data_IF_637080673844
#
_entry.id   IF_637080673844
#
_cell.length_a   1.000
_cell.length_b   1.000
_cell.length_c   1.000
_cell.angle_alpha   90.00
_cell.angle_beta   90.00
_cell.angle_gamma   90.00
#
_symmetry.space_group_name_H-M   'P 1'
#
loop_
_entity.id
_entity.type
_entity.pdbx_description
1 polymer ?
#
# COMPACT_ATOMS: atom_id res chain seq x y z
N UNK A 1 1.01 -27.60 -6.82
CA UNK A 1 1.82 -28.25 -7.97
C UNK A 1 3.91 -27.37 -7.97
N UNK A 2 4.33 -28.00 -8.41
CA UNK A 2 5.70 -27.51 -8.56
C UNK A 2 6.03 -26.95 -9.64
N UNK A 3 6.52 -25.91 -9.79
CA UNK A 3 7.50 -25.44 -11.60
C UNK A 3 8.50 -25.15 -11.47
N UNK A 4 9.00 -25.96 -12.67
CA UNK A 4 10.44 -26.25 -12.74
C UNK A 4 10.73 -24.97 -13.47
N UNK A 5 12.24 -24.16 -13.17
CA UNK A 5 12.37 -23.18 -14.47
C UNK A 5 13.67 -23.80 -14.90
N UNK A 6 13.92 -22.82 -15.80
CA UNK A 6 14.97 -23.05 -16.65
C UNK A 6 16.62 -23.56 -16.21
N UNK A 7 16.77 -22.78 -15.50
CA UNK A 7 17.51 -22.96 -14.19
C UNK A 7 17.81 -24.06 -13.22
N UNK A 8 16.45 -24.87 -13.31
CA UNK A 8 16.60 -26.20 -12.81
C UNK A 8 15.76 -25.82 -11.15
N UNK A 9 15.69 -24.61 -11.00
CA UNK A 9 15.15 -24.43 -9.21
C UNK A 9 13.22 -24.89 -9.11
N UNK A 10 13.18 -25.20 -8.61
CA UNK A 10 11.49 -25.81 -8.31
C UNK A 10 10.91 -25.42 -7.46
N UNK A 11 9.93 -24.13 -7.78
CA UNK A 11 8.76 -23.70 -7.00
C UNK A 11 7.73 -24.23 -6.55
N UNK A 12 7.04 -24.19 -5.01
CA UNK A 12 6.39 -24.02 -4.93
C UNK A 12 4.78 -23.42 -5.72
N UNK A 13 4.19 -23.55 -6.50
CA UNK A 13 2.85 -22.86 -7.12
C UNK A 13 1.67 -23.10 -6.32
N UNK A 14 1.17 -21.80 -5.91
CA UNK A 14 -0.28 -21.71 -5.37
C UNK A 14 -1.08 -22.36 -6.00
N UNK A 15 -1.90 -23.63 -5.75
CA UNK A 15 -3.17 -23.72 -6.45
C UNK A 15 -4.01 -22.64 -7.33
N UNK A 16 -4.24 -21.67 -6.65
CA UNK A 16 -4.74 -20.57 -7.38
C UNK A 16 -4.32 -19.46 -8.69
N UNK A 17 -3.02 -20.26 -8.94
CA UNK A 17 -2.16 -19.74 -10.11
C UNK A 17 -2.15 -20.90 -11.28
N UNK A 18 -3.12 -21.52 -10.63
CA UNK A 18 -3.06 -22.98 -12.07
C UNK A 18 -4.63 -23.31 -12.20
N UNK A 19 -4.80 -24.48 -13.39
CA UNK A 19 -6.37 -24.70 -13.48
C UNK A 19 -6.84 -25.67 -12.33
N UNK A 20 -6.02 -26.01 -11.31
CA UNK A 20 -6.44 -26.69 -9.99
C UNK A 20 -7.64 -25.97 -9.73
N UNK A 21 -7.75 -24.60 -9.36
CA UNK A 21 -8.95 -23.94 -8.38
C UNK A 21 -9.86 -23.72 -9.45
N UNK A 22 -11.23 -23.80 -9.33
CA UNK A 22 -12.40 -23.25 -10.46
C UNK A 22 -12.49 -21.80 -10.64
N UNK A 23 -12.48 -21.33 -11.35
CA UNK A 23 -12.72 -19.80 -11.58
C UNK A 23 -13.72 -19.25 -10.46
N UNK A 24 -13.95 -18.65 -9.74
CA UNK A 24 -15.09 -18.02 -8.90
C UNK A 24 -16.15 -17.43 -9.44
N UNK A 25 -17.29 -17.80 -9.00
CA UNK A 25 -18.33 -17.76 -9.98
C UNK A 25 -18.74 -16.04 -10.09
N UNK A 26 -18.56 -15.40 -9.69
CA UNK A 26 -18.39 -13.80 -9.67
C UNK A 26 -17.86 -13.40 -11.30
N UNK A 27 -16.81 -13.73 -11.36
CA UNK A 27 -15.31 -13.64 -12.10
C UNK A 27 -16.59 -14.46 -13.18
N UNK A 28 -17.12 -15.87 -13.08
CA UNK A 28 -17.55 -16.37 -14.34
C UNK A 28 -18.43 -16.23 -14.70
N UNK A 29 -19.28 -15.62 -14.02
CA UNK A 29 -20.97 -14.60 -13.85
C UNK A 29 -20.87 -13.51 -15.11
N UNK A 30 -19.41 -12.77 -14.71
CA UNK A 30 -19.28 -11.53 -15.53
C UNK A 30 -18.54 -11.54 -16.69
N UNK A 31 -18.31 -12.59 -17.28
CA UNK A 31 -17.92 -13.80 -18.44
C UNK A 31 -16.46 -13.15 -18.81
N UNK A 32 -15.27 -12.99 -17.36
CA UNK A 32 -14.11 -12.43 -17.57
C UNK A 32 -13.92 -11.16 -17.37
N UNK A 33 -15.29 -10.23 -17.07
CA UNK A 33 -15.44 -8.62 -17.26
C UNK A 33 -14.25 -8.34 -15.66
N UNK A 34 -14.82 -8.94 -15.16
CA UNK A 34 -14.99 -8.46 -13.72
C UNK A 34 -13.70 -9.38 -13.06
N UNK A 35 -12.30 -8.46 -13.25
CA UNK A 35 -10.52 -9.01 -13.20
C UNK A 35 -10.57 -9.50 -11.46
N UNK A 36 -11.40 -8.33 -11.10
CA UNK A 36 -11.48 -8.54 -9.16
C UNK A 36 -12.69 -8.59 -8.42
N UNK A 37 -12.84 -9.46 -7.71
CA UNK A 37 -14.15 -9.45 -6.77
C UNK A 37 -14.36 -8.25 -5.91
N UNK A 38 -15.19 -7.87 -5.77
CA UNK A 38 -15.04 -6.88 -4.36
C UNK A 38 -14.30 -7.11 -3.33
N UNK A 39 -14.50 -7.99 -2.79
CA UNK A 39 -13.37 -8.06 -1.69
C UNK A 39 -12.05 -7.76 -2.24
N UNK A 40 -11.59 -8.22 -3.34
CA UNK A 40 -10.09 -7.49 -3.84
C UNK A 40 -10.12 -6.02 -3.82
N UNK A 41 -11.10 -5.53 -4.44
CA UNK A 41 -11.54 -4.39 -4.30
C UNK A 41 -11.15 -3.76 -2.63
N UNK A 42 -12.03 -4.08 -1.66
CA UNK A 42 -11.67 -3.54 -0.63
C UNK A 42 -10.66 -3.55 0.06
N UNK A 43 -9.82 -4.82 -0.08
CA UNK A 43 -8.29 -5.38 0.68
C UNK A 43 -7.08 -4.58 -0.21
N UNK A 44 -7.50 -4.38 -1.32
CA UNK A 44 -6.07 -2.82 -1.67
C UNK A 44 -6.99 -1.76 -1.78
N UNK A 45 -7.63 -1.42 -1.53
CA UNK A 45 -8.00 0.00 -0.35
C UNK A 45 -7.83 0.42 0.15
N UNK A 46 -7.98 -1.10 1.34
CA UNK A 46 -7.14 -0.83 2.77
C UNK A 46 -5.84 -1.30 2.75
N UNK A 47 -5.36 -2.03 2.16
CA UNK A 47 -3.80 -2.14 1.65
C UNK A 47 -3.14 -0.26 1.32
N UNK A 48 -3.50 0.04 0.59
CA UNK A 48 -3.51 1.38 -0.07
C UNK A 48 -2.99 2.87 1.13
N UNK A 49 -4.61 2.21 2.13
CA UNK A 49 -4.63 2.96 2.69
C UNK A 49 -3.47 3.19 3.87
N UNK A 50 -3.72 1.86 4.46
CA UNK A 50 -2.52 1.90 5.52
C UNK A 50 -0.93 1.79 5.05
N UNK A 51 -0.53 1.73 3.69
CA UNK A 51 0.56 2.05 2.97
C UNK A 51 1.00 3.71 3.13
N UNK A 52 -0.54 4.63 2.69
CA UNK A 52 -0.75 5.95 2.82
C UNK A 52 -0.18 7.03 4.58
N UNK A 53 -0.97 6.20 5.14
CA UNK A 53 -0.70 6.16 6.48
C UNK A 53 0.84 5.99 6.85
N UNK A 54 1.46 5.14 6.90
CA UNK A 54 3.18 5.07 6.76
C UNK A 54 3.61 5.79 6.50
N UNK A 55 3.12 6.41 5.33
CA UNK A 55 3.99 7.68 4.57
C UNK A 55 4.21 8.45 5.56
N UNK A 56 2.85 8.86 5.99
CA UNK A 56 2.32 9.79 6.34
C UNK A 56 3.20 10.08 7.39
N UNK A 57 2.80 9.36 8.48
CA UNK A 57 3.53 8.70 9.70
C UNK A 57 5.10 9.06 9.67
N UNK A 58 5.61 9.03 8.48
CA UNK A 58 7.02 9.00 8.25
C UNK A 58 7.69 10.29 8.07
N UNK A 59 6.71 11.50 7.21
CA UNK A 59 7.07 12.86 6.89
C UNK A 59 6.66 13.44 8.01
N UNK A 60 5.79 13.00 9.27
CA UNK A 60 5.91 13.73 10.27
C UNK A 60 6.73 13.63 10.86
N UNK A 61 7.61 12.18 11.13
CA UNK A 61 8.94 12.09 11.49
C UNK A 61 9.99 12.71 11.48
N UNK A 62 10.13 13.42 10.03
CA UNK A 62 11.34 13.71 9.09
C UNK A 62 10.64 15.50 9.11
N UNK A 63 9.80 15.97 10.06
CA UNK A 63 9.03 17.39 9.84
C UNK A 63 10.23 17.99 10.89
N UNK A 64 11.09 18.82 10.49
CA UNK A 64 11.66 19.61 11.58
C UNK A 64 10.72 20.25 12.21
N UNK A 65 11.03 20.42 13.69
CA UNK A 65 10.35 21.15 14.75
C UNK A 65 10.84 22.98 14.51
N UNK A 66 9.29 22.92 14.77
CA UNK A 66 9.02 24.38 14.35
C UNK A 66 9.61 25.38 15.38
N UNK A 67 10.93 25.82 14.69
CA UNK A 67 12.05 27.12 15.28
C UNK A 67 11.73 28.03 15.74
N UNK A 68 10.40 28.39 15.77
CA UNK A 68 9.04 30.09 16.17
C UNK A 68 9.82 30.68 16.82
N UNK A 69 10.11 29.42 18.45
CA UNK A 69 10.86 30.49 19.64
C UNK A 69 11.97 30.80 19.68
N UNK A 70 12.88 30.12 18.55
CA UNK A 70 14.37 30.86 18.47
C UNK A 70 14.53 32.32 17.49
N UNK A 71 13.31 31.97 16.41
CA UNK A 71 13.39 33.18 15.60
C UNK A 71 13.12 34.47 16.69
N UNK A 72 11.89 34.28 17.15
CA UNK A 72 11.55 35.80 18.04
C UNK A 72 12.84 36.07 19.27
N UNK A 73 14.11 34.81 19.99
CA UNK A 73 14.44 35.26 20.26
C UNK A 73 16.36 36.07 19.35
N UNK A 74 16.42 35.87 18.72
CA UNK A 74 17.35 36.44 17.84
C UNK A 74 17.17 37.59 16.79
N UNK A 75 15.64 37.85 16.61
CA UNK A 75 14.36 38.71 16.78
C UNK A 75 13.48 39.12 17.19
N UNK A 76 13.51 39.88 18.72
CA UNK A 76 12.48 40.30 19.24
C UNK A 76 11.90 41.29 18.35
N UNK A 77 10.61 41.23 18.29
CA UNK A 77 10.09 41.96 18.08
C UNK A 77 9.51 43.34 18.83
N UNK A 78 9.80 44.29 18.85
CA UNK A 78 9.84 45.47 19.50
C UNK A 78 8.57 46.01 19.67
N UNK A 79 7.74 45.42 20.55
CA UNK A 79 6.37 46.11 20.66
C UNK A 79 6.29 47.67 20.85
N UNK A 80 6.14 48.32 19.55
CA UNK A 80 5.67 49.93 19.23
C UNK A 80 4.46 50.20 19.94
N UNK A 81 4.93 51.00 21.32
CA UNK A 81 3.94 51.55 22.19
C UNK A 81 4.22 53.72 21.69
#
# INVERSE_FOLDING_TARGET
>A
MLLQTDDGAIWPLPPQWTDLVSVDPEVAASNGRALLLVSNLMELANMVEHLCDRLAARSRAECKDNYAANVNEIMPQEDSQ
#
